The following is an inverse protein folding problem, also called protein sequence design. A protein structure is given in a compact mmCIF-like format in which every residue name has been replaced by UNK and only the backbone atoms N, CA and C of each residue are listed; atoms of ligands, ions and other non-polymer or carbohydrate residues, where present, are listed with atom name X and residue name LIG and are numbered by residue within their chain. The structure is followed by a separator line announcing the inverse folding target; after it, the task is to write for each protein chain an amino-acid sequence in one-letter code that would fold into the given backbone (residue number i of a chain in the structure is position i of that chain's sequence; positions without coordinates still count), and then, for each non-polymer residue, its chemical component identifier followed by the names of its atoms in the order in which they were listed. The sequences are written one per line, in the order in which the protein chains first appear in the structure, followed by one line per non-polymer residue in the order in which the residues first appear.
data_IF_698601443405
#
_entry.id   IF_698601443405
#
_cell.length_a   1.000
_cell.length_b   1.000
_cell.length_c   1.000
_cell.angle_alpha   90.00
_cell.angle_beta   90.00
_cell.angle_gamma   90.00
#
_symmetry.space_group_name_H-M   'P 1'
#
loop_
_entity.id
_entity.type
_entity.pdbx_description
1 polymer ?
#
# COMPACT_ATOMS: atom_id res chain seq x y z
N UNK A 1 -4.39 -17.32 33.71
CA UNK A 1 -3.71 -18.06 32.53
C UNK A 1 -4.66 -17.47 30.81
N UNK A 2 -4.04 -16.49 30.16
CA UNK A 2 -5.21 -16.35 28.63
C UNK A 2 -6.06 -17.49 28.42
N UNK A 3 -7.27 -17.34 28.37
CA UNK A 3 -7.73 -17.94 27.73
C UNK A 3 -7.46 -18.72 26.59
N UNK A 4 -7.77 -20.17 26.30
CA UNK A 4 -7.76 -20.93 24.90
C UNK A 4 -8.24 -20.42 23.89
N UNK A 5 -7.50 -20.37 22.59
CA UNK A 5 -7.52 -19.31 21.42
C UNK A 5 -8.78 -20.30 20.47
N UNK A 6 -9.78 -19.98 20.54
CA UNK A 6 -10.78 -20.85 19.58
C UNK A 6 -10.31 -21.03 18.08
N UNK A 7 -10.94 -22.08 17.77
CA UNK A 7 -11.11 -22.96 16.32
C UNK A 7 -10.98 -21.68 15.47
N UNK A 8 -12.27 -21.13 15.48
CA UNK A 8 -12.22 -19.98 14.25
C UNK A 8 -11.22 -19.43 14.43
N UNK A 9 -10.35 -18.48 15.37
CA UNK A 9 -9.48 -17.58 15.01
C UNK A 9 -8.07 -18.50 14.77
N UNK A 10 -8.03 -19.78 14.72
CA UNK A 10 -6.78 -20.45 14.69
C UNK A 10 -6.72 -20.88 12.87
N UNK A 11 -7.96 -21.30 12.39
CA UNK A 11 -9.02 -21.43 10.54
C UNK A 11 -8.07 -19.83 10.39
N UNK A 12 -8.75 -18.80 10.90
CA UNK A 12 -8.48 -17.02 9.74
C UNK A 12 -7.02 -17.20 10.24
N UNK A 13 -6.79 -16.95 10.88
CA UNK A 13 -4.71 -17.05 11.21
C UNK A 13 -4.28 -17.76 10.03
N UNK A 14 -4.50 -19.35 9.84
CA UNK A 14 -4.23 -20.26 8.46
C UNK A 14 -4.20 -19.50 7.31
N UNK A 15 -5.55 -19.02 7.19
CA UNK A 15 -6.21 -18.27 5.81
C UNK A 15 -5.21 -16.92 5.30
N UNK A 16 -5.21 -16.02 6.77
CA UNK A 16 -4.09 -14.97 7.14
C UNK A 16 -2.79 -15.49 6.18
N UNK A 17 -1.90 -16.64 7.22
CA UNK A 17 -0.16 -17.03 6.17
C UNK A 17 -0.74 -17.28 4.93
N UNK A 18 -1.93 -17.72 4.63
CA UNK A 18 -1.67 -18.09 3.19
C UNK A 18 -1.80 -16.91 1.96
N UNK A 19 -2.83 -15.92 2.36
CA UNK A 19 -2.91 -14.83 2.24
C UNK A 19 -1.31 -13.62 1.86
N UNK A 20 -0.47 -13.60 2.92
CA UNK A 20 0.95 -13.22 3.25
C UNK A 20 1.64 -14.00 1.85
N UNK A 21 1.56 -14.75 2.10
CA UNK A 21 2.34 -16.03 0.89
C UNK A 21 1.79 -15.48 -0.37
N UNK A 22 0.78 -15.51 -1.05
CA UNK A 22 0.13 -15.21 -1.94
C UNK A 22 0.28 -13.48 -2.39
N UNK A 23 0.77 -12.85 -1.54
CA UNK A 23 1.30 -10.88 -1.63
C UNK A 23 2.90 -11.22 -2.13
N UNK A 24 2.96 -12.04 -1.22
CA UNK A 24 4.68 -11.99 -1.26
C UNK A 24 5.53 -12.96 -2.52
N UNK A 25 4.13 -13.90 -3.24
CA UNK A 25 4.40 -14.12 -4.49
C UNK A 25 4.11 -13.40 -5.55
N UNK A 26 3.47 -12.83 -5.37
CA UNK A 26 3.02 -11.28 -6.29
C UNK A 26 3.75 -10.17 -6.43
N UNK A 27 4.25 -9.56 -5.04
CA UNK A 27 4.96 -8.82 -5.16
C UNK A 27 7.01 -9.66 -6.16
N UNK A 28 6.75 -10.41 -5.52
CA UNK A 28 8.10 -11.04 -6.36
C UNK A 28 8.25 -10.89 -7.63
N UNK A 29 6.98 -11.50 -7.94
CA UNK A 29 7.37 -11.66 -9.53
C UNK A 29 7.06 -10.27 -10.26
N UNK A 30 6.24 -9.52 -9.73
CA UNK A 30 6.23 -7.73 -10.06
C UNK A 30 7.57 -7.46 -10.11
N UNK A 31 8.06 -7.40 -8.95
CA UNK A 31 9.57 -6.84 -9.00
C UNK A 31 10.76 -7.20 -10.13
N UNK A 32 10.33 -9.28 -10.18
CA UNK A 32 11.50 -9.70 -11.02
C UNK A 32 11.07 -9.22 -12.86
N UNK A 33 9.70 -9.15 -12.81
CA UNK A 33 9.22 -8.19 -14.06
C UNK A 33 9.99 -6.79 -14.28
N UNK A 34 9.91 -6.39 -13.35
CA UNK A 34 10.71 -4.70 -12.96
C UNK A 34 11.68 -4.61 -13.33
N UNK A 35 12.85 -5.60 -12.87
CA UNK A 35 14.02 -6.11 -12.95
C UNK A 35 14.74 -5.75 -15.06
N UNK A 36 13.94 -6.69 -15.74
CA UNK A 36 14.02 -6.20 -17.28
C UNK A 36 13.59 -4.87 -17.64
N UNK A 37 12.59 -4.01 -17.14
CA UNK A 37 13.02 -2.90 -17.81
C UNK A 37 13.95 -1.88 -17.12
N UNK A 38 14.55 -1.93 -16.17
CA UNK A 38 15.81 -1.23 -15.40
C UNK A 38 16.73 -1.89 -16.33
N UNK A 39 17.00 -3.41 -16.95
CA UNK A 39 17.93 -3.56 -17.94
C UNK A 39 18.20 -2.88 -19.18
N UNK A 40 16.33 -3.24 -19.44
CA UNK A 40 16.17 -2.39 -21.07
C UNK A 40 16.56 -0.67 -20.81
N UNK A 41 16.65 -0.35 -19.87
CA UNK A 41 17.11 1.39 -19.78
C UNK A 41 18.93 1.69 -19.43
N UNK A 42 19.37 0.79 -18.67
CA UNK A 42 20.48 0.48 -18.35
C UNK A 42 21.42 1.69 -19.66
N UNK A 43 21.31 1.18 -20.48
CA UNK A 43 22.66 1.85 -21.76
C UNK A 43 21.94 3.53 -22.14
N UNK A 44 21.05 3.81 -21.84
CA UNK A 44 20.29 4.83 -22.35
C UNK A 44 20.83 5.84 -20.98
N UNK A 45 20.62 5.25 -19.50
CA UNK A 45 20.87 6.04 -18.54
C UNK A 45 22.24 6.34 -18.55
N UNK A 46 23.03 5.33 -18.77
CA UNK A 46 24.80 5.26 -18.32
C UNK A 46 25.18 6.25 -19.90
N UNK A 47 24.77 6.46 -21.12
CA UNK A 47 24.78 7.43 -21.93
C UNK A 47 24.77 8.53 -21.59
N UNK A 48 23.89 8.96 -20.72
CA UNK A 48 23.09 9.84 -20.69
C UNK A 48 24.14 11.14 -19.71
N UNK A 49 24.06 10.01 -18.40
CA UNK A 49 25.02 10.09 -17.50
C UNK A 49 26.36 10.84 -18.01
N UNK A 50 26.77 10.13 -18.66
CA UNK A 50 28.52 9.98 -19.22
C UNK A 50 28.53 11.02 -19.94
N UNK A 51 27.01 11.31 -20.68
CA UNK A 51 27.20 13.10 -21.77
C UNK A 51 27.27 13.95 -20.74
N UNK A 52 26.07 14.20 -19.97
CA UNK A 52 25.94 15.17 -19.14
C UNK A 52 27.51 15.59 -18.37
N UNK A 53 28.49 14.20 -17.58
CA UNK A 53 29.66 14.57 -16.83
C UNK A 53 30.61 15.17 -18.02
N UNK A 54 30.51 14.57 -19.01
CA UNK A 54 31.22 14.99 -20.37
C UNK A 54 31.76 16.30 -20.32
N UNK A 55 30.30 17.21 -20.52
CA UNK A 55 29.68 18.63 -21.00
C UNK A 55 30.56 19.38 -19.50
N UNK A 56 30.15 18.75 -18.19
CA UNK A 56 30.83 19.59 -17.29
C UNK A 56 31.81 19.63 -16.80
N UNK A 57 32.66 18.74 -17.15
CA UNK A 57 34.62 18.54 -16.97
C UNK A 57 35.02 19.43 -18.51
N UNK A 58 34.20 19.42 -19.35
CA UNK A 58 34.15 20.45 -20.32
C UNK A 58 33.93 22.44 -20.09
N UNK A 59 33.93 22.12 -18.54
CA UNK A 59 33.45 23.66 -17.96
C UNK A 59 32.06 24.01 -18.33
N UNK A 60 30.90 23.33 -18.96
CA UNK A 60 29.64 23.99 -19.32
C UNK A 60 28.71 23.90 -18.04
N UNK A 61 28.28 25.21 -17.63
CA UNK A 61 27.42 24.81 -16.89
C UNK A 61 26.15 24.55 -16.99
N UNK A 62 25.51 23.55 -16.34
CA UNK A 62 24.40 22.19 -17.15
C UNK A 62 23.50 22.96 -16.61
N UNK A 63 22.22 23.29 -17.29
CA UNK A 63 21.25 23.75 -16.69
C UNK A 63 20.00 22.74 -16.62
N UNK A 64 18.91 22.95 -15.82
CA UNK A 64 17.82 21.46 -16.28
C UNK A 64 16.96 21.96 -17.64
N UNK A 65 17.05 23.36 -17.90
CA UNK A 65 16.34 23.27 -19.50
C UNK A 65 17.43 22.64 -20.41
N UNK A 66 18.86 22.97 -20.29
CA UNK A 66 19.76 22.02 -21.35
C UNK A 66 19.67 20.69 -20.99
N UNK A 67 19.52 20.19 -20.22
CA UNK A 67 18.86 17.94 -19.78
C UNK A 67 17.74 18.09 -20.43
N UNK A 68 16.81 19.12 -20.47
CA UNK A 68 15.56 18.55 -21.27
C UNK A 68 15.55 18.47 -22.39
N UNK A 69 16.22 19.51 -23.43
CA UNK A 69 16.23 19.90 -24.37
C UNK A 69 17.02 18.93 -25.14
N UNK A 70 18.46 17.73 -24.38
CA UNK A 70 19.29 17.17 -24.80
C UNK A 70 18.48 15.53 -25.50
N UNK A 71 18.66 15.50 -26.78
CA UNK A 71 18.38 14.50 -27.56
C UNK A 71 18.27 12.69 -26.71
N UNK A 72 19.22 12.68 -26.02
CA UNK A 72 19.63 11.57 -25.35
C UNK A 72 18.02 11.16 -24.35
N UNK A 73 18.15 12.37 -23.52
CA UNK A 73 17.29 12.98 -21.84
C UNK A 73 15.78 12.38 -22.98
N UNK A 74 15.71 12.82 -24.19
CA UNK A 74 14.19 12.65 -25.04
C UNK A 74 14.02 10.83 -24.86
N UNK A 75 14.71 10.94 -25.66
CA UNK A 75 15.07 9.23 -26.01
C UNK A 75 14.87 8.29 -24.83
N UNK A 76 15.59 8.63 -23.53
CA UNK A 76 15.16 7.91 -22.49
C UNK A 76 13.83 8.08 -21.95
N UNK A 77 13.43 8.93 -21.98
CA UNK A 77 11.86 9.47 -21.67
C UNK A 77 10.71 8.67 -22.14
N UNK A 78 11.07 8.67 -23.55
CA UNK A 78 10.10 8.34 -24.68
C UNK A 78 10.12 6.70 -24.10
N UNK A 79 11.16 6.03 -24.13
CA UNK A 79 11.45 4.92 -23.76
C UNK A 79 10.80 4.03 -22.56
N UNK A 80 11.23 5.04 -21.34
CA UNK A 80 10.73 4.62 -19.98
C UNK A 80 8.69 4.52 -20.37
N UNK A 81 8.57 5.58 -20.65
CA UNK A 81 7.08 5.82 -20.85
C UNK A 81 6.51 4.32 -21.22
N UNK A 82 7.28 4.29 -22.74
CA UNK A 82 6.47 2.91 -23.66
C UNK A 82 7.04 1.56 -22.49
N UNK A 83 8.04 1.65 -22.10
CA UNK A 83 8.41 0.09 -21.26
C UNK A 83 7.12 0.41 -19.51
N UNK A 84 7.13 1.41 -18.99
CA UNK A 84 6.47 1.24 -17.81
C UNK A 84 5.10 0.96 -18.36
N UNK A 85 4.63 1.73 -19.22
CA UNK A 85 2.66 1.84 -20.40
C UNK A 85 2.60 -0.07 -20.40
N UNK A 86 3.96 -0.55 -21.13
CA UNK A 86 3.56 -2.25 -21.26
C UNK A 86 3.64 -3.42 -20.36
N UNK A 87 4.43 -2.43 -19.17
CA UNK A 87 4.41 -3.03 -18.25
C UNK A 87 3.22 -3.33 -17.36
N UNK A 88 2.38 -1.78 -17.29
CA UNK A 88 1.33 -1.63 -16.51
C UNK A 88 0.18 -2.48 -17.17
N UNK A 89 -0.08 -2.36 -18.61
CA UNK A 89 -1.17 -2.54 -19.64
C UNK A 89 -0.74 -4.37 -19.73
N UNK A 90 -0.06 -4.64 -19.78
CA UNK A 90 0.05 -6.29 -20.63
C UNK A 90 0.68 -6.93 -18.99
N UNK A 91 1.00 -6.93 -18.20
CA UNK A 91 1.56 -7.38 -17.16
C UNK A 91 0.99 -7.36 -15.91
N UNK A 92 0.96 -5.85 -15.54
CA UNK A 92 0.88 -5.55 -14.06
C UNK A 92 -1.07 -5.89 -14.16
N UNK A 93 -1.76 -5.01 -14.69
CA UNK A 93 -3.11 -5.24 -14.78
C UNK A 93 -3.62 -6.63 -14.57
N UNK A 94 -3.15 -7.55 -15.69
CA UNK A 94 -4.07 -8.77 -15.45
C UNK A 94 -3.63 -9.91 -14.48
N UNK A 95 -1.95 -9.14 -14.17
CA UNK A 95 -1.85 -10.38 -12.79
C UNK A 95 -2.31 -9.57 -11.20
N UNK A 96 -2.46 -8.31 -10.95
CA UNK A 96 -3.29 -7.93 -10.02
C UNK A 96 -4.37 -8.50 -10.20
N UNK A 97 -5.46 -8.14 -11.37
CA UNK A 97 -6.31 -8.56 -11.21
C UNK A 97 -7.19 -10.10 -11.17
N UNK A 98 -6.33 -11.35 -11.63
CA UNK A 98 -5.75 -13.01 -11.36
C UNK A 98 -5.55 -12.37 -9.28
N UNK A 99 -4.72 -11.93 -9.25
CA UNK A 99 -4.46 -11.86 -7.62
C UNK A 99 -5.49 -11.88 -6.70
N UNK A 100 -6.64 -10.73 -7.31
CA UNK A 100 -7.80 -10.41 -6.40
C UNK A 100 -8.57 -11.24 -6.71
N UNK A 101 -8.72 -11.69 -7.56
CA UNK A 101 -10.03 -13.14 -7.81
C UNK A 101 -9.14 -14.09 -7.04
N UNK A 102 -8.60 -14.78 -6.82
CA UNK A 102 -7.38 -15.75 -6.10
C UNK A 102 -7.87 -14.97 -4.57
N UNK A 103 -7.65 -14.04 -4.19
CA UNK A 103 -7.57 -13.92 -2.92
C UNK A 103 -9.06 -13.23 -2.30
N UNK A 104 -10.18 -12.78 -3.25
CA UNK A 104 -11.57 -12.83 -2.76
C UNK A 104 -12.17 -14.28 -2.74
N UNK A 105 -11.70 -15.51 -3.21
CA UNK A 105 -12.04 -16.67 -3.27
C UNK A 105 -11.41 -17.30 -2.21
N UNK A 106 -10.01 -16.67 -1.66
CA UNK A 106 -9.93 -17.13 -0.47
C UNK A 106 -10.19 -16.26 0.99
N UNK A 107 -11.01 -15.32 0.70
CA UNK A 107 -11.67 -14.86 2.06
C UNK A 107 -13.08 -14.85 2.17
N UNK A 108 -13.86 -16.04 0.58
CA UNK A 108 -15.15 -16.56 0.82
C UNK A 108 -14.81 -17.76 2.01
N UNK A 109 -13.37 -18.71 1.76
CA UNK A 109 -13.15 -19.96 2.12
C UNK A 109 -13.03 -19.70 3.28
N UNK A 110 -12.05 -18.40 3.85
CA UNK A 110 -11.75 -18.47 5.30
C UNK A 110 -12.62 -18.10 6.47
N UNK A 111 -14.24 -17.18 5.35
CA UNK A 111 -15.27 -17.10 6.51
C UNK A 111 -15.98 -18.19 6.32
N UNK A 112 -16.39 -18.89 5.35
CA UNK A 112 -17.39 -19.74 5.27
C UNK A 112 -16.05 -21.16 6.24
N UNK A 113 -15.21 -21.12 6.53
CA UNK A 113 -14.31 -22.57 7.28
C UNK A 113 -14.59 -21.89 8.83
N UNK A 114 -14.70 -20.59 8.95
CA UNK A 114 -14.53 -20.43 10.46
C UNK A 114 -15.89 -20.22 11.03
N UNK A 115 -17.00 -20.09 10.02
CA UNK A 115 -18.67 -20.63 10.42
C UNK A 115 -18.63 -21.53 10.52
N UNK A 116 -18.15 -22.85 9.68
CA UNK A 116 -18.22 -23.99 9.94
C UNK A 116 -17.84 -24.37 11.36
N UNK A 117 -16.23 -24.31 11.62
CA UNK A 117 -16.26 -24.59 12.92
C UNK A 117 -16.31 -23.90 14.39
N UNK A 118 -16.82 -22.77 14.15
CA UNK A 118 -17.67 -22.30 14.83
C UNK A 118 -19.57 -22.60 15.20
N UNK A 119 -19.87 -23.48 14.47
CA UNK A 119 -21.25 -24.20 14.43
C UNK A 119 -21.11 -25.98 14.25
N UNK A 120 -20.56 -26.83 14.96
CA UNK A 120 -20.18 -28.45 14.49
C UNK A 120 -21.91 -28.62 14.55
N UNK A 121 -22.87 -28.46 13.81
CA UNK A 121 -24.70 -29.01 13.66
C UNK A 121 -24.39 -29.79 12.02
N UNK A 122 -25.50 -30.56 11.56
CA UNK A 122 -26.07 -30.57 10.77
C UNK A 122 -26.16 -29.29 9.52
N UNK A 123 -26.06 -28.35 10.35
CA UNK A 123 -25.99 -26.70 9.79
C UNK A 123 -25.12 -26.73 9.17
N UNK A 124 -23.90 -27.31 9.14
CA UNK A 124 -22.65 -26.26 8.90
C UNK A 124 -22.54 -26.85 7.28
N UNK A 125 -23.12 -27.89 6.67
CA UNK A 125 -23.24 -28.12 5.34
C UNK A 125 -23.83 -27.20 4.53
N UNK A 126 -24.83 -26.63 5.18
CA UNK A 126 -25.36 -25.37 4.63
C UNK A 126 -24.81 -24.14 3.99
N UNK A 127 -23.64 -23.95 5.00
CA UNK A 127 -22.93 -23.21 5.04
C UNK A 127 -21.55 -22.76 4.20
N UNK A 128 -21.81 -24.24 3.65
CA UNK A 128 -20.26 -24.67 2.79
C UNK A 128 -20.59 -24.33 1.57
N UNK A 129 -21.84 -23.76 1.02
CA UNK A 129 -21.93 -23.13 -0.48
C UNK A 129 -21.64 -22.09 -0.74
N UNK A 130 -20.76 -21.42 -2.00
CA UNK A 130 -20.66 -20.35 -2.91
C UNK A 130 -21.91 -19.65 -2.90
N UNK A 131 -21.67 -18.14 -1.96
CA UNK A 131 -22.83 -17.35 -2.48
C UNK A 131 -22.88 -16.70 -3.42
N UNK A 132 -23.91 -16.64 -4.27
CA UNK A 132 -24.05 -15.78 -5.24
C UNK A 132 -23.48 -14.47 -5.18
N UNK A 133 -23.85 -13.42 -4.18
CA UNK A 133 -23.58 -12.69 -3.88
C UNK A 133 -21.80 -12.29 -4.05
N UNK A 134 -21.61 -13.10 -3.47
CA UNK A 134 -19.97 -13.62 -3.19
C UNK A 134 -19.06 -13.49 -4.64
N UNK A 135 -20.21 -14.77 -5.48
CA UNK A 135 -19.77 -14.36 -6.65
C UNK A 135 -19.80 -13.18 -7.83
N UNK A 136 -20.59 -12.44 -7.67
CA UNK A 136 -21.07 -11.10 -8.25
C UNK A 136 -20.34 -10.41 -7.64
N UNK A 137 -19.58 -10.18 -6.41
CA UNK A 137 -18.61 -9.79 -6.28
C UNK A 137 -16.94 -9.98 -6.51
N UNK A 138 -17.05 -10.80 -7.00
CA UNK A 138 -15.71 -11.75 -7.88
C UNK A 138 -15.68 -10.97 -9.40
N UNK A 139 -17.00 -11.19 -9.88
CA UNK A 139 -17.16 -10.27 -11.03
C UNK A 139 -16.56 -9.05 -11.08
N UNK A 140 -17.19 -8.51 -9.78
CA UNK A 140 -16.82 -6.65 -9.53
C UNK A 140 -15.09 -6.78 -9.68
N UNK A 141 -14.47 -7.58 -9.11
CA UNK A 141 -13.08 -7.88 -9.34
C UNK A 141 -12.11 -7.42 -10.39
N UNK A 142 -12.98 -8.65 -11.04
CA UNK A 142 -12.15 -9.30 -12.44
C UNK A 142 -13.09 -8.84 -13.48
N UNK A 143 -13.52 -7.52 -13.65
CA UNK A 143 -13.70 -6.51 -14.43
C UNK A 143 -13.12 -5.92 -15.10
N UNK A 144 -13.11 -5.15 -16.58
CA UNK A 144 -12.10 -4.77 -17.47
C UNK A 144 -10.67 -4.62 -17.46
N UNK A 145 -10.49 -4.49 -15.93
CA UNK A 145 -8.88 -3.86 -15.43
C UNK A 145 -9.06 -2.17 -15.36
N UNK A 146 -9.99 -1.60 -16.03
CA UNK A 146 -10.24 -0.28 -16.38
C UNK A 146 -9.97 0.69 -14.94
N UNK A 147 -10.53 0.29 -14.00
CA UNK A 147 -10.36 0.98 -12.85
C UNK A 147 -8.65 1.24 -12.31
N UNK A 148 -8.26 -0.29 -12.41
CA UNK A 148 -6.77 -0.58 -11.90
C UNK A 148 -5.65 -0.13 -12.88
N UNK A 149 -5.77 0.31 -14.04
CA UNK A 149 -5.02 1.00 -15.38
C UNK A 149 -5.14 2.25 -14.90
N UNK A 150 -5.90 2.87 -14.55
CA UNK A 150 -5.77 4.28 -14.15
C UNK A 150 -5.17 4.37 -13.21
N UNK A 151 -5.42 3.60 -11.80
CA UNK A 151 -4.23 3.76 -10.84
C UNK A 151 -2.97 3.64 -10.82
N UNK A 152 -2.54 2.99 -11.95
CA UNK A 152 -1.21 2.13 -12.34
C UNK A 152 -0.87 3.28 -13.32
N UNK A 153 -1.24 3.95 -14.16
CA UNK A 153 -0.64 5.16 -15.01
C UNK A 153 0.06 6.55 -13.96
N UNK A 154 0.07 6.45 -12.78
CA UNK A 154 0.77 7.58 -12.10
C UNK A 154 1.98 6.65 -12.01
N UNK A 155 2.56 5.28 -12.42
CA UNK A 155 3.86 4.60 -11.95
C UNK A 155 4.73 5.46 -12.72
N UNK A 156 4.71 6.16 -13.88
CA UNK A 156 6.08 6.94 -14.83
C UNK A 156 5.54 8.39 -14.16
N UNK A 157 5.00 8.94 -13.71
CA UNK A 157 5.29 10.02 -13.69
C UNK A 157 6.31 9.80 -12.44
N UNK A 158 6.32 8.93 -11.09
CA UNK A 158 6.56 9.14 -10.11
C UNK A 158 8.26 8.64 -10.61
N UNK A 159 8.35 7.56 -11.30
CA UNK A 159 9.87 6.75 -11.80
C UNK A 159 10.19 8.03 -13.00
N UNK A 160 9.77 8.61 -13.32
CA UNK A 160 10.34 9.50 -14.33
C UNK A 160 10.77 10.95 -13.45
N UNK A 161 10.28 11.33 -12.44
CA UNK A 161 10.94 12.33 -11.55
C UNK A 161 12.09 11.89 -10.88
N UNK A 162 11.77 10.28 -10.41
CA UNK A 162 13.43 10.31 -9.49
C UNK A 162 14.62 9.90 -10.41
N UNK A 163 14.25 9.58 -11.38
CA UNK A 163 15.13 9.41 -12.41
C UNK A 163 15.79 10.89 -12.58
N UNK A 164 14.44 12.10 -12.93
CA UNK A 164 15.42 13.00 -13.34
C UNK A 164 16.05 13.96 -12.05
N UNK A 165 15.40 13.81 -11.09
CA UNK A 165 16.01 14.64 -9.95
C UNK A 165 16.89 13.80 -9.48
N UNK A 166 17.35 12.78 -9.82
CA UNK A 166 18.81 11.94 -9.64
C UNK A 166 20.04 12.29 -10.35
N UNK A 167 19.73 12.56 -11.73
CA UNK A 167 20.21 13.06 -12.66
C UNK A 167 20.90 14.53 -12.29
N UNK A 168 19.67 15.40 -11.96
CA UNK A 168 20.17 16.96 -11.36
C UNK A 168 21.12 16.93 -9.79
N UNK A 169 20.66 16.49 -9.30
CA UNK A 169 21.99 15.87 -8.10
C UNK A 169 22.77 15.18 -8.05
N UNK A 170 22.78 14.42 -8.74
CA UNK A 170 24.10 13.76 -9.32
C UNK A 170 25.09 14.61 -9.59
N UNK A 171 25.05 15.74 -10.88
CA UNK A 171 25.18 17.04 -11.24
C UNK A 171 25.98 17.85 -10.59
N UNK A 172 24.87 18.30 -9.48
CA UNK A 172 24.39 19.40 -8.70
C UNK A 172 26.03 18.82 -7.97
N UNK A 173 26.10 18.08 -6.97
CA UNK A 173 26.85 17.25 -5.92
C UNK A 173 28.64 16.58 -6.72
N UNK A 174 28.58 17.28 -8.27
CA UNK A 174 30.21 16.41 -8.73
C UNK A 174 30.23 14.71 -8.76
N UNK A 175 29.46 14.07 -8.49
CA UNK A 175 29.56 12.59 -9.16
C UNK A 175 29.67 12.23 -10.08
N UNK A 176 30.27 10.74 -9.69
CA UNK A 176 30.83 10.68 -11.28
C UNK A 176 29.49 10.09 -12.48
N UNK A 177 30.11 9.45 -13.71
CA UNK A 177 28.99 9.16 -14.53
C UNK A 177 27.99 7.80 -14.21
N UNK A 178 29.42 7.09 -13.65
CA UNK A 178 28.68 5.81 -12.76
C UNK A 178 27.74 5.83 -11.40
N UNK A 179 28.20 6.81 -11.21
CA UNK A 179 27.46 7.00 -9.44
C UNK A 179 26.50 7.83 -10.14
N UNK A 180 25.88 8.49 -10.70
CA UNK A 180 24.81 9.00 -10.86
C UNK A 180 23.83 8.13 -12.21
N UNK A 181 24.42 7.39 -12.92
CA UNK A 181 23.84 6.08 -13.29
C UNK A 181 22.92 5.21 -12.08
N UNK A 182 23.54 5.16 -11.37
CA UNK A 182 23.13 4.30 -10.22
C UNK A 182 21.96 4.79 -9.57
N UNK A 183 22.04 6.24 -8.62
CA UNK A 183 21.25 6.57 -8.31
C UNK A 183 19.91 6.96 -9.52
N UNK A 184 19.91 6.86 -10.94
CA UNK A 184 18.89 7.35 -11.55
C UNK A 184 18.46 5.86 -11.87
N UNK A 185 19.13 4.55 -11.88
CA UNK A 185 18.36 3.69 -11.66
C UNK A 185 17.98 3.34 -9.90
N UNK A 186 17.93 3.61 -8.78
CA UNK A 186 17.86 3.51 -7.79
C UNK A 186 15.88 4.78 -7.49
N UNK A 187 16.15 5.77 -8.42
CA UNK A 187 15.27 6.67 -8.61
C UNK A 187 13.87 6.17 -9.73
N UNK A 188 14.36 5.22 -10.61
CA UNK A 188 13.42 4.52 -10.81
C UNK A 188 12.55 3.43 -10.09
N UNK A 189 13.05 3.18 -9.33
CA UNK A 189 12.28 1.59 -8.48
C UNK A 189 11.12 2.48 -7.55
N UNK A 190 10.77 4.10 -7.72
CA UNK A 190 9.49 4.78 -7.09
C UNK A 190 8.53 4.33 -7.51
N UNK A 191 8.55 4.15 -8.93
CA UNK A 191 7.39 3.75 -10.07
C UNK A 191 6.78 2.32 -9.46
N UNK A 192 7.65 1.75 -9.10
CA UNK A 192 7.70 0.17 -8.60
C UNK A 192 6.73 -0.13 -7.10
N UNK A 193 7.51 0.74 -6.41
CA UNK A 193 7.18 0.75 -4.65
C UNK A 193 5.40 1.43 -5.38
N UNK A 194 5.10 1.90 -5.94
CA UNK A 194 3.76 2.03 -6.20
C UNK A 194 2.82 0.87 -6.49
N UNK A 195 3.25 0.80 -7.26
CA UNK A 195 2.75 -0.73 -8.42
C UNK A 195 2.75 -1.78 -7.02
N UNK A 196 3.18 -1.75 -6.34
CA UNK A 196 2.84 -2.93 -5.50
C UNK A 196 2.52 -2.89 -4.34
N UNK A 197 2.29 -1.37 -3.63
CA UNK A 197 1.57 -0.66 -3.14
C UNK A 197 0.15 -0.90 -3.21
N UNK A 198 0.17 -0.63 -4.69
CA UNK A 198 -1.45 -0.71 -5.49
C UNK A 198 -2.01 -2.73 -5.14
N UNK A 199 -0.94 -3.13 -5.53
CA UNK A 199 -1.20 -4.68 -5.41
C UNK A 199 -1.65 -5.25 -4.59
N UNK A 200 -0.89 -4.63 -3.18
CA UNK A 200 -0.81 -4.99 -2.43
C UNK A 200 -2.54 -4.55 -1.52
N UNK A 201 -2.54 -3.59 -1.63
CA UNK A 201 -3.76 -2.90 -1.35
C UNK A 201 -4.98 -3.40 -1.69
N UNK A 202 -5.13 -3.59 -3.05
CA UNK A 202 -6.51 -4.29 -4.01
C UNK A 202 -6.48 -5.53 -3.71
N UNK A 203 -5.68 -6.75 -3.91
CA UNK A 203 -5.63 -8.14 -3.27
C UNK A 203 -6.23 -8.27 -1.71
N UNK A 204 -5.69 -7.17 -0.96
CA UNK A 204 -5.97 -7.32 0.93
C UNK A 204 -7.68 -6.53 0.66
N UNK A 205 -7.53 -5.81 -0.21
CA UNK A 205 -9.00 -5.29 -0.16
C UNK A 205 -9.87 -6.28 -0.75
N UNK A 206 -9.77 -6.86 -1.79
CA UNK A 206 -10.67 -8.87 -2.45
C UNK A 206 -10.82 -9.48 -1.56
N UNK A 207 -10.10 -9.96 -0.69
CA UNK A 207 -9.84 -10.62 0.43
C UNK A 207 -11.08 -10.46 1.57
N UNK A 208 -10.95 -9.03 1.47
CA UNK A 208 -11.42 -8.68 3.11
C UNK A 208 -13.16 -8.69 2.27
N UNK A 209 -13.77 -8.27 1.47
CA UNK A 209 -14.85 -7.95 0.68
C UNK A 209 -15.20 -9.72 0.29
N UNK A 210 -14.82 -10.24 0.10
CA UNK A 210 -15.10 -11.79 -0.17
C UNK A 210 -15.59 -12.64 1.23
N UNK A 211 -14.62 -12.54 2.29
CA UNK A 211 -15.09 -12.54 3.80
C UNK A 211 -15.92 -11.81 3.93
N UNK A 212 -16.21 -10.94 3.66
CA UNK A 212 -17.81 -9.71 4.56
C UNK A 212 -19.20 -10.40 3.88
N UNK A 213 -18.58 -10.35 2.86
CA UNK A 213 -19.96 -10.91 1.59
C UNK A 213 -20.30 -12.54 2.32
N UNK A 214 -19.51 -13.05 2.41
CA UNK A 214 -19.95 -14.49 2.70
C UNK A 214 -20.18 -14.55 4.31
N UNK A 215 -19.75 -13.73 5.27
CA UNK A 215 -20.37 -13.79 6.47
C UNK A 215 -21.85 -12.90 6.56
N UNK A 216 -22.10 -12.12 5.69
CA UNK A 216 -23.49 -11.49 5.53
C UNK A 216 -24.02 -12.10 5.01
N UNK A 217 -23.63 -13.36 3.83
CA UNK A 217 -24.66 -14.35 3.10
C UNK A 217 -25.35 -15.20 4.51
N UNK A 218 -24.14 -15.75 5.20
CA UNK A 218 -24.31 -16.82 6.18
C UNK A 218 -25.70 -16.42 6.85
N UNK A 219 -26.12 -15.07 7.77
CA UNK A 219 -27.37 -14.96 7.86
C UNK A 219 -26.51 -15.21 9.78
N UNK A 220 -25.88 -16.33 9.84
CA UNK A 220 -25.17 -16.04 11.51
C UNK A 220 -24.86 -14.89 12.20
N UNK A 221 -23.74 -14.49 11.31
CA UNK A 221 -22.87 -13.20 11.71
C UNK A 221 -23.79 -11.69 11.85
N UNK A 222 -23.95 -11.43 13.32
CA UNK A 222 -24.76 -9.96 13.60
C UNK A 222 -23.92 -9.08 12.85
N UNK A 223 -22.36 -9.34 13.39
CA UNK A 223 -21.32 -7.86 12.93
C UNK A 223 -20.20 -8.52 12.80
N UNK A 224 -19.13 -7.70 12.26
CA UNK A 224 -17.77 -8.00 11.70
C UNK A 224 -16.86 -7.12 12.14
N UNK A 225 -15.70 -6.99 12.87
CA UNK A 225 -14.86 -6.08 13.20
C UNK A 225 -13.56 -6.19 12.34
N UNK A 226 -12.42 -5.30 12.27
CA UNK A 226 -11.35 -5.35 11.46
C UNK A 226 -11.01 -5.42 13.10
N UNK A 227 -9.81 -6.20 13.06
CA UNK A 227 -8.96 -6.17 14.36
C UNK A 227 -7.21 -5.56 13.77
N UNK A 228 -6.78 -4.48 13.83
CA UNK A 228 -6.03 -3.90 13.44
C UNK A 228 -5.12 -3.79 14.44
N UNK A 229 -4.20 -4.94 14.33
CA UNK A 229 -2.64 -5.08 15.04
C UNK A 229 -1.81 -3.82 14.39
N UNK A 230 -1.84 -2.89 15.07
CA UNK A 230 -0.82 -1.47 15.13
C UNK A 230 0.66 -1.82 15.84
N UNK A 231 1.02 -3.32 14.20
CA UNK A 231 2.95 -3.89 14.29
C UNK A 231 3.33 -3.70 12.83
N UNK A 232 3.83 -2.31 12.40
CA UNK A 232 4.28 -2.57 10.91
C UNK A 232 4.07 -4.02 9.99
N UNK A 233 2.97 -3.37 9.57
CA UNK A 233 2.06 -4.35 8.53
C UNK A 233 0.88 -5.56 9.21
N UNK A 234 -0.62 -5.57 9.04
CA UNK A 234 -1.47 -6.18 9.45
C UNK A 234 -2.41 -6.35 8.90
N UNK A 235 -3.38 -6.87 8.72
CA UNK A 235 -3.66 -8.61 9.05
C UNK A 235 -5.11 -8.26 9.30
N UNK A 236 -6.28 -9.28 9.65
CA UNK A 236 -7.58 -10.13 8.90
C UNK A 236 -8.62 -9.24 9.99
N UNK A 237 -10.51 -9.79 8.82
CA UNK A 237 -11.38 -9.45 9.89
C UNK A 237 -11.40 -10.63 10.40
N UNK A 238 -12.13 -10.02 11.71
CA UNK A 238 -12.60 -11.09 12.92
C UNK A 238 -14.20 -11.03 13.53
N UNK A 239 -15.31 -12.12 13.21
CA UNK A 239 -16.60 -12.38 13.14
C UNK A 239 -17.27 -11.60 14.58
N UNK A 240 -17.59 -11.29 15.35
CA UNK A 240 -18.10 -11.03 16.33
C UNK A 240 -19.99 -12.03 16.27
N UNK A 241 -19.92 -13.40 17.23
CA UNK A 241 -20.93 -13.49 17.46
C UNK A 241 -21.79 -13.73 18.30
N UNK A 242 -22.49 -12.77 19.11
CA UNK A 242 -23.05 -12.73 20.45
C UNK A 242 -24.41 -13.85 20.87
N UNK A 243 -23.89 -14.73 21.61
CA UNK A 243 -25.03 -15.40 22.03
C UNK A 243 -25.06 -14.01 23.58
N UNK A 244 -26.79 -13.84 23.85
CA UNK A 244 -26.90 -12.94 24.90
C UNK A 244 -26.30 -12.42 26.27
N UNK A 245 -25.13 -11.74 26.56
CA UNK A 245 -24.75 -11.52 27.78
C UNK A 245 -24.24 -9.72 27.80
N UNK A 246 -25.05 -8.70 28.34
CA UNK A 246 -25.00 -7.78 28.32
C UNK A 246 -23.52 -7.33 29.29
N UNK A 247 -22.33 -6.25 28.22
CA UNK A 247 -21.68 -6.33 29.54
C UNK A 247 -21.06 -4.38 28.89
N UNK A 248 -21.77 -4.16 29.95
CA UNK A 248 -21.14 -2.43 30.48
C UNK A 248 -19.87 -2.18 31.04
N UNK A 249 -18.93 -1.49 30.12
CA UNK A 249 -17.66 -0.73 31.06
C UNK A 249 -17.07 -1.56 31.76
N UNK A 250 -15.64 -1.94 31.40
CA UNK A 250 -14.24 -1.66 32.16
C UNK A 250 -12.97 -1.40 31.17
N UNK A 251 -12.87 -0.10 30.97
CA UNK A 251 -11.61 0.10 30.22
C UNK A 251 -10.67 0.92 31.28
N UNK A 252 -9.95 0.25 32.10
CA UNK A 252 -9.12 1.30 33.17
C UNK A 252 -8.24 1.04 33.86
N UNK A 253 -8.23 -0.54 33.91
CA UNK A 253 -7.04 -1.37 34.42
C UNK A 253 -6.54 -2.54 33.43
N UNK A 254 -5.12 -2.28 33.20
CA UNK A 254 -3.88 -3.40 32.48
C UNK A 254 -3.19 -2.33 31.56
N UNK A 255 -2.22 -1.91 32.27
CA UNK A 255 -0.92 -0.89 31.52
C UNK A 255 -0.69 -0.54 32.70
N UNK A 256 -0.43 -0.92 33.39
CA UNK A 256 1.36 -0.76 34.49
C UNK A 256 1.70 -2.13 35.16
N UNK A 257 2.73 -2.50 34.33
CA UNK A 257 3.52 -3.22 34.84
C UNK A 257 4.80 -3.50 33.57
N UNK A 258 6.18 -2.96 33.98
CA UNK A 258 6.97 -3.62 33.65
C UNK A 258 8.16 -2.85 31.85
N UNK A 259 8.76 -1.71 32.07
CA UNK A 259 9.60 -2.04 31.60
C UNK A 259 10.34 -0.84 32.65
N UNK A 260 11.64 -1.32 33.56
CA UNK A 260 12.51 -1.06 34.31
C UNK A 260 13.84 -0.24 33.37
N UNK A 261 13.82 0.62 33.19
CA UNK A 261 15.18 1.04 32.66
C UNK A 261 16.03 2.14 33.85
N UNK A 262 17.41 1.72 34.33
CA UNK A 262 17.78 2.23 35.55
C UNK A 262 17.76 4.04 34.94
N UNK A 263 18.22 4.79 35.84
CA UNK A 263 18.55 6.32 35.71
C UNK A 263 20.05 7.26 34.96
N UNK A 264 20.26 7.90 34.25
CA UNK A 264 21.61 9.11 34.20
C UNK A 264 21.26 10.49 33.45
N UNK A 265 21.92 11.07 34.34
CA UNK A 265 22.26 12.70 33.61
C UNK A 265 20.61 13.52 33.22
N UNK A 266 20.23 14.08 34.32
CA UNK A 266 20.27 15.88 34.32
C UNK A 266 20.05 16.99 33.07
N UNK A 267 18.75 17.46 33.28
CA UNK A 267 18.16 18.59 33.67
C UNK A 267 19.22 19.75 33.47
N UNK A 268 19.09 20.07 31.25
CA UNK A 268 19.03 21.52 32.01
C UNK A 268 17.92 22.52 30.97
N UNK A 269 17.65 23.38 32.15
CA UNK A 269 16.40 24.12 32.02
C UNK A 269 17.03 25.58 31.57
N UNK A 270 16.72 26.11 30.35
CA UNK A 270 16.73 27.48 30.02
C UNK A 270 15.52 28.54 29.43
N UNK A 271 14.45 28.58 30.08
CA UNK A 271 14.89 30.05 31.08
C UNK A 271 15.46 30.89 29.52
N UNK A 272 14.70 31.50 29.07
CA UNK A 272 14.46 33.46 28.51
C UNK A 272 12.99 33.55 28.04
N UNK A 273 12.40 34.54 29.10
CA UNK A 273 11.19 35.40 28.16
C UNK A 273 11.52 36.58 28.10
N UNK A 274 10.56 36.99 27.34
CA UNK A 274 10.74 38.38 27.14
C UNK A 274 8.86 37.61 26.15
N UNK A 275 7.76 38.60 26.83
CA UNK A 275 6.99 39.67 26.80
C UNK A 275 6.79 40.31 25.30
N UNK A 276 5.97 41.11 24.96
CA UNK A 276 4.31 41.13 25.43
C UNK A 276 3.45 42.05 24.01
N UNK A 277 2.49 41.67 24.33
CA UNK A 277 1.44 42.79 23.71
C UNK A 277 0.90 42.46 22.43
N UNK A 278 -0.60 42.29 22.97
CA UNK A 278 -1.66 43.18 22.33
C UNK A 278 -2.06 43.66 20.81
N UNK A 279 -3.79 42.75 20.52
CA UNK A 279 -3.76 43.09 19.02
C UNK A 279 -4.97 42.57 18.86
N UNK A 280 -6.66 42.81 19.79
CA UNK A 280 -7.83 42.82 19.68
C UNK A 280 -8.36 41.46 18.49
N UNK A 281 -8.98 40.86 19.12
CA UNK A 281 -10.73 40.03 18.33
C UNK A 281 -11.84 40.35 18.93
N UNK A 282 -12.40 41.18 18.90
CA UNK A 282 -13.71 41.95 19.42
C UNK A 282 -14.74 41.98 18.37
N UNK A 283 -15.38 40.95 17.87
CA UNK A 283 -17.04 41.74 17.17
C UNK A 283 -17.05 40.15 16.42
N UNK A 284 -18.54 39.89 17.24
CA UNK A 284 -20.21 39.51 16.68
C UNK A 284 -20.48 38.76 15.66
N UNK A 285 -20.96 37.66 15.74
CA UNK A 285 -21.77 36.87 15.21
C UNK A 285 -23.04 37.65 14.85
N UNK A 286 -24.11 37.79 13.90
CA UNK A 286 -24.77 36.61 14.09
C UNK A 286 -25.98 36.16 12.60
N UNK A 287 -26.50 35.50 12.69
CA UNK A 287 -27.51 35.21 11.68
C UNK A 287 -27.55 34.34 10.23
N UNK A 288 -27.27 33.19 9.80
CA UNK A 288 -28.90 32.65 9.71
C UNK A 288 -28.63 32.48 7.95
N UNK A 289 -29.00 31.77 7.12
CA UNK A 289 -29.81 31.60 5.95
C UNK A 289 -29.38 30.05 5.04
N UNK A 290 -30.45 29.06 5.40
CA UNK A 290 -30.95 28.56 4.52
C UNK A 290 -30.46 28.34 3.25
N UNK A 291 -30.65 27.48 1.67
CA UNK A 291 -31.77 26.53 1.70
C UNK A 291 -31.05 25.17 0.90
N UNK A 292 -30.87 24.17 1.36
CA UNK A 292 -31.20 23.01 0.12
C UNK A 292 -30.80 22.53 -1.33
N UNK A 293 -30.65 21.06 -1.52
CA UNK A 293 -30.32 20.91 -2.75
C UNK A 293 -29.61 19.10 -2.28
#
# INVERSE_FOLDING_TARGET
MPLPESEAVKVIRQYRARMDGLDEALMRDMGLKWIGIEQALDADIAALAEEMTRRTIQGEVITQQMIWKAERYKILKAQMQEQIQRFNVDYAVPRITKAQTDAAMLGINAAAESIAVSYPSPLSASFNRVNINAVESMIGFAGDGSPLNTLLKNDYPDAYNGVTDALINGLSSGKSSSQIAAMMRDGMGMGLDRSLLIARTETQRAYRTGSAEEYRSSGVCKGFFRLVKKAALVLPVFCRMVSGLNWRRSWTTILMAGVRLSPGLKEQRNRNGNRARNGSLNRTKPNRGKYWG
#
